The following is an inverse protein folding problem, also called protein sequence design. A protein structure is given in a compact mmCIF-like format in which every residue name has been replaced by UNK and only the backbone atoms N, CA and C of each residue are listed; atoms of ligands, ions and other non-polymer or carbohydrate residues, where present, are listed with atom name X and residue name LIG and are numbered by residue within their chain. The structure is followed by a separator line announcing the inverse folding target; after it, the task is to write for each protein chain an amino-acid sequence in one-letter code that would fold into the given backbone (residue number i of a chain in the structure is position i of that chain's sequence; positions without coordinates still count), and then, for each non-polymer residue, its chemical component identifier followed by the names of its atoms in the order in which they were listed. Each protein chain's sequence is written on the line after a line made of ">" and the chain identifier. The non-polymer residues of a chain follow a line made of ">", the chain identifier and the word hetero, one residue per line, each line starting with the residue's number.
data_IF_038705185996
#
_entry.id   IF_038705185996
#
_cell.length_a   1.000
_cell.length_b   1.000
_cell.length_c   1.000
_cell.angle_alpha   90.00
_cell.angle_beta   90.00
_cell.angle_gamma   90.00
#
_symmetry.space_group_name_H-M   'P 1'
#
loop_
_entity.id
_entity.type
_entity.pdbx_description
1 polymer ?
#
# COMPACT_ATOMS: atom_id res chain seq x y z
N UNK A 1 -20.52 -7.71 11.26
CA UNK A 1 -19.89 -6.87 10.30
C UNK A 1 -18.26 -7.23 9.82
N UNK A 2 -18.05 -7.43 8.95
CA UNK A 2 -17.01 -7.77 7.96
C UNK A 2 -15.78 -7.08 8.46
N UNK A 3 -14.39 -7.76 8.82
CA UNK A 3 -12.92 -7.03 9.18
C UNK A 3 -12.54 -6.81 8.05
N UNK A 4 -11.92 -5.36 7.33
CA UNK A 4 -10.68 -5.49 6.73
C UNK A 4 -9.26 -5.60 7.11
N UNK A 5 -8.60 -5.68 6.75
CA UNK A 5 -7.00 -5.68 6.99
C UNK A 5 -6.88 -4.56 5.74
N UNK A 6 -5.76 -3.08 6.16
CA UNK A 6 -4.78 -2.86 4.90
C UNK A 6 -3.71 -2.43 5.56
N UNK A 7 -2.89 -2.29 4.31
CA UNK A 7 -1.53 -2.43 4.50
C UNK A 7 -0.80 -1.12 3.38
N UNK A 8 0.02 -0.49 4.56
CA UNK A 8 0.31 0.66 3.92
C UNK A 8 1.37 0.47 2.90
N UNK A 9 1.43 1.92 1.97
CA UNK A 9 2.72 2.34 1.26
C UNK A 9 3.56 2.48 1.45
N UNK A 10 4.32 3.49 0.74
CA UNK A 10 5.57 4.27 1.12
C UNK A 10 4.92 5.19 1.34
N UNK A 11 6.00 5.87 2.72
CA UNK A 11 5.79 7.16 3.30
C UNK A 11 6.16 7.19 4.88
N UNK A 12 5.54 6.39 5.62
CA UNK A 12 5.05 5.50 6.80
C UNK A 12 6.50 5.06 7.43
N UNK A 13 7.15 4.36 6.90
CA UNK A 13 8.18 3.89 7.46
C UNK A 13 9.41 4.34 8.39
N UNK A 14 9.67 3.83 9.38
CA UNK A 14 10.61 4.48 10.11
C UNK A 14 11.99 2.98 10.38
N UNK A 15 13.25 3.45 10.36
CA UNK A 15 13.85 3.26 10.95
C UNK A 15 13.73 2.34 12.32
N UNK A 16 14.21 1.23 12.21
CA UNK A 16 13.31 0.24 13.50
C UNK A 16 12.33 -1.41 13.53
N UNK A 17 11.88 -0.90 12.47
CA UNK A 17 10.63 -1.89 12.26
C UNK A 17 10.56 -3.34 11.92
N UNK A 18 11.41 -3.48 11.62
CA UNK A 18 11.86 -5.14 11.58
C UNK A 18 12.38 -5.43 12.77
N UNK A 19 13.09 -4.64 14.25
CA UNK A 19 13.59 -5.00 15.04
C UNK A 19 12.12 -4.95 16.04
N UNK A 20 10.92 -4.56 15.63
CA UNK A 20 9.46 -4.55 16.78
C UNK A 20 8.80 -5.80 16.31
N UNK A 21 9.18 -6.46 15.40
CA UNK A 21 8.17 -7.66 14.81
C UNK A 21 7.82 -8.28 15.83
N UNK A 22 6.34 -8.91 15.76
CA UNK A 22 5.78 -10.10 16.78
C UNK A 22 6.69 -11.19 16.87
N UNK A 23 6.84 -11.35 18.19
CA UNK A 23 7.67 -12.96 18.36
C UNK A 23 7.19 -13.84 17.92
N UNK A 24 8.06 -14.78 17.82
CA UNK A 24 7.58 -16.26 16.90
C UNK A 24 7.47 -17.22 15.88
N UNK A 25 7.75 -15.72 14.75
CA UNK A 25 8.26 -15.56 13.26
C UNK A 25 9.39 -15.67 13.16
N UNK A 26 9.87 -16.42 12.43
CA UNK A 26 11.27 -16.41 11.70
C UNK A 26 11.07 -15.75 10.22
N UNK A 27 10.02 -14.47 9.74
CA UNK A 27 9.82 -14.30 8.82
C UNK A 27 11.15 -13.12 8.46
N UNK A 28 11.87 -12.63 9.27
CA UNK A 28 13.04 -11.89 8.98
C UNK A 28 14.21 -12.95 7.94
N UNK A 29 14.57 -13.99 9.03
CA UNK A 29 15.50 -15.33 8.64
C UNK A 29 14.94 -15.56 7.33
N UNK A 30 13.71 -15.97 7.04
CA UNK A 30 13.32 -16.55 5.94
C UNK A 30 13.27 -15.52 4.52
N UNK A 31 13.21 -14.22 4.99
CA UNK A 31 13.49 -13.16 4.35
C UNK A 31 14.56 -13.05 3.73
N UNK A 32 15.81 -13.00 4.22
CA UNK A 32 17.61 -12.97 4.35
C UNK A 32 17.98 -13.78 3.79
N UNK A 33 17.14 -15.65 3.99
CA UNK A 33 17.81 -16.42 2.92
C UNK A 33 17.16 -16.36 1.77
N UNK A 34 16.14 -15.84 1.35
CA UNK A 34 15.57 -15.65 -0.03
C UNK A 34 16.08 -14.62 -0.87
N UNK A 35 16.53 -13.43 -0.16
CA UNK A 35 17.26 -12.06 -0.49
C UNK A 35 18.62 -12.40 -0.39
N UNK A 36 19.38 -13.83 -0.04
CA UNK A 36 20.48 -13.51 0.02
C UNK A 36 21.84 -12.83 0.61
N UNK A 37 21.23 -12.17 1.41
CA UNK A 37 21.81 -10.90 2.34
C UNK A 37 21.03 -10.86 3.22
N UNK A 38 21.34 -9.91 4.56
CA UNK A 38 20.74 -9.80 5.98
C UNK A 38 19.91 -8.45 5.87
N UNK A 39 18.39 -9.09 5.20
CA UNK A 39 17.20 -7.92 5.53
C UNK A 39 17.30 -7.33 6.69
N UNK A 40 17.94 -7.95 8.12
CA UNK A 40 17.61 -6.84 8.97
C UNK A 40 18.62 -5.59 8.69
N UNK A 41 19.57 -5.89 7.77
CA UNK A 41 20.56 -4.46 7.41
C UNK A 41 19.50 -3.27 6.35
N UNK A 42 18.41 -3.42 5.57
CA UNK A 42 17.47 -3.03 5.07
C UNK A 42 16.54 -1.80 5.72
N UNK A 43 16.86 -2.09 7.37
CA UNK A 43 15.49 -0.91 8.28
C UNK A 43 16.98 -0.52 9.03
N UNK A 44 17.67 0.83 8.59
CA UNK A 44 18.07 1.60 8.96
C UNK A 44 17.85 2.80 8.17
N UNK A 45 18.00 4.22 8.72
CA UNK A 45 18.02 5.18 8.29
C UNK A 45 18.64 5.57 6.58
N UNK A 46 19.92 4.72 6.66
CA UNK A 46 20.31 4.96 5.09
C UNK A 46 19.62 3.95 4.18
N UNK A 47 19.68 3.16 4.76
CA UNK A 47 18.91 1.87 3.52
C UNK A 47 17.43 2.41 3.21
N UNK A 48 16.87 2.92 4.17
CA UNK A 48 15.26 3.14 4.19
C UNK A 48 15.25 5.29 2.63
N UNK A 49 15.93 5.39 2.58
CA UNK A 49 16.10 6.43 1.84
C UNK A 49 16.11 5.60 0.14
N UNK A 50 16.41 4.47 0.26
CA UNK A 50 15.98 3.70 -1.51
C UNK A 50 15.00 3.23 -1.12
N UNK A 51 13.97 2.86 -2.48
CA UNK A 51 12.71 2.42 -2.62
C UNK A 51 13.26 0.79 -2.35
N UNK A 52 13.95 -0.01 -2.57
CA UNK A 52 13.81 -1.22 -3.32
C UNK A 52 13.68 -1.77 -0.96
N UNK A 53 14.55 -1.03 -0.13
CA UNK A 53 14.45 -1.54 1.23
C UNK A 53 13.20 -1.21 1.85
N UNK A 54 12.57 -0.09 1.67
CA UNK A 54 11.83 0.28 1.82
C UNK A 54 10.41 -0.50 2.18
N UNK A 55 10.36 -0.93 0.42
CA UNK A 55 9.15 -1.72 0.14
C UNK A 55 9.27 -3.57 0.65
N UNK A 56 10.28 -3.66 0.74
CA UNK A 56 10.80 -4.89 1.12
C UNK A 56 10.68 -4.69 2.78
N UNK A 57 11.03 -3.95 3.72
CA UNK A 57 10.75 -3.84 5.19
C UNK A 57 9.32 -3.86 5.56
N UNK A 58 8.66 -2.94 4.18
CA UNK A 58 6.99 -2.92 4.59
C UNK A 58 6.17 -4.29 4.26
N UNK A 59 6.36 -5.08 3.11
CA UNK A 59 6.25 -6.41 3.20
C UNK A 59 6.53 -7.42 4.35
N UNK A 60 7.43 -6.94 4.75
CA UNK A 60 7.97 -8.20 5.76
C UNK A 60 7.41 -7.60 6.85
N UNK A 61 7.23 -6.69 8.02
CA UNK A 61 5.67 -5.70 8.61
C UNK A 61 4.82 -6.04 8.56
N UNK A 62 4.12 -6.24 7.45
CA UNK A 62 2.73 -6.38 7.30
C UNK A 62 2.23 -7.67 6.87
N UNK A 63 3.38 -8.16 7.15
CA UNK A 63 2.56 -9.57 6.83
C UNK A 63 3.43 -10.63 7.83
N UNK A 64 4.27 -9.98 9.03
CA UNK A 64 4.12 -10.67 10.20
C UNK A 64 3.22 -9.99 11.27
N UNK A 65 2.82 -8.84 11.11
CA UNK A 65 1.88 -8.14 12.49
C UNK A 65 0.21 -8.72 11.93
N UNK A 66 0.44 -9.06 10.68
CA UNK A 66 -1.29 -10.07 9.86
C UNK A 66 -1.18 -11.41 10.49
N UNK A 67 -0.29 -12.04 10.24
CA UNK A 67 0.02 -13.23 10.93
C UNK A 67 -0.19 -13.40 12.23
N UNK A 68 0.42 -12.64 13.06
CA UNK A 68 0.54 -12.70 14.47
C UNK A 68 -1.13 -12.49 14.78
N UNK A 69 -1.93 -11.44 14.15
CA UNK A 69 -2.84 -11.48 14.85
C UNK A 69 -4.19 -12.75 14.38
N UNK A 70 -4.16 -13.42 13.07
CA UNK A 70 -4.58 -14.27 12.53
C UNK A 70 -3.98 -15.18 13.56
N UNK A 71 -2.99 -15.44 14.27
CA UNK A 71 -2.53 -17.01 15.18
C UNK A 71 -3.54 -16.40 16.36
N UNK A 72 -3.98 -15.36 16.97
CA UNK A 72 -4.74 -14.89 18.16
C UNK A 72 -6.41 -14.94 17.51
N UNK A 73 -6.33 -15.48 16.51
CA UNK A 73 -7.92 -16.07 16.09
C UNK A 73 -8.48 -15.06 15.33
N UNK A 74 -7.69 -13.54 14.87
CA UNK A 74 -8.55 -12.32 14.38
C UNK A 74 -8.41 -12.64 12.84
N UNK A 75 -9.72 -13.21 12.02
CA UNK A 75 -9.68 -13.62 10.49
C UNK A 75 -9.80 -12.23 9.60
N UNK A 76 -8.89 -11.74 9.45
CA UNK A 76 -9.60 -11.24 8.47
C UNK A 76 -10.62 -11.51 7.06
N UNK A 77 -11.67 -10.76 6.61
CA UNK A 77 -13.06 -11.26 5.31
C UNK A 77 -12.47 -10.28 4.37
N UNK A 78 -11.67 -9.20 4.47
CA UNK A 78 -10.98 -8.50 3.21
C UNK A 78 -9.77 -7.82 3.43
N UNK A 79 -8.98 -8.12 2.80
CA UNK A 79 -7.66 -7.63 2.45
C UNK A 79 -7.88 -6.51 1.38
N UNK A 80 -6.69 -5.31 1.46
CA UNK A 80 -6.51 -4.25 0.42
C UNK A 80 -5.38 -3.63 1.37
N UNK A 81 -4.59 -3.25 -0.20
CA UNK A 81 -3.13 -2.17 -0.08
C UNK A 81 -3.23 -1.30 -0.35
N UNK A 82 -2.53 -0.25 -0.28
CA UNK A 82 -2.25 0.93 -1.18
C UNK A 82 -0.98 1.03 -1.64
N UNK A 83 -0.27 0.75 -2.89
CA UNK A 83 0.72 0.85 -3.33
C UNK A 83 1.17 -0.78 -3.26
N UNK A 84 2.49 -0.64 -3.04
CA UNK A 84 3.92 -1.62 -2.37
C UNK A 84 2.75 -2.13 -0.92
N UNK A 85 1.76 -1.63 -0.45
CA UNK A 85 0.70 -2.78 0.60
C UNK A 85 -0.26 -3.82 -0.33
N UNK A 86 0.06 -3.70 -1.37
CA UNK A 86 -1.22 -5.03 -1.78
C UNK A 86 -0.53 -6.24 -2.05
N UNK A 87 1.18 -6.26 -1.96
CA UNK A 87 1.91 -7.08 -1.97
C UNK A 87 1.27 -7.94 -0.67
N UNK A 88 1.89 -7.95 0.75
CA UNK A 88 1.33 -7.99 1.78
C UNK A 88 0.06 -8.69 1.94
N UNK A 89 -0.76 -8.01 1.47
CA UNK A 89 -2.64 -8.13 1.42
C UNK A 89 -2.58 -9.60 0.18
N UNK A 90 -2.11 -9.56 -0.96
CA UNK A 90 -1.95 -10.72 -1.62
C UNK A 90 -1.25 -12.05 -0.58
N UNK A 91 -0.26 -11.75 0.17
CA UNK A 91 0.13 -13.04 1.02
C UNK A 91 -0.83 -13.01 1.97
N UNK A 92 -1.28 -11.91 2.53
CA UNK A 92 -2.15 -12.33 3.98
C UNK A 92 -3.60 -13.55 3.33
N UNK A 93 -4.24 -13.05 2.03
CA UNK A 93 -5.62 -13.43 1.45
C UNK A 93 -4.96 -14.97 0.93
N UNK A 94 -3.41 -15.03 1.40
CA UNK A 94 -3.02 -16.94 0.88
C UNK A 94 -2.88 -16.89 -0.87
N UNK A 95 -3.08 -15.74 -1.64
CA UNK A 95 -3.14 -15.85 -2.92
C UNK A 95 -1.55 -15.90 -3.57
N UNK A 96 -0.97 -15.30 -2.76
CA UNK A 96 0.94 -14.87 -2.93
C UNK A 96 1.84 -15.75 -1.79
N UNK A 97 2.51 -16.73 -2.33
CA UNK A 97 3.64 -16.94 -1.86
C UNK A 97 4.57 -15.99 -0.96
N UNK A 98 4.66 -15.94 0.39
CA UNK A 98 5.74 -14.83 1.11
C UNK A 98 6.96 -14.89 0.26
N UNK A 99 7.43 -16.03 -0.19
CA UNK A 99 8.82 -16.13 -0.71
C UNK A 99 8.94 -15.60 -2.25
N UNK A 100 7.87 -15.87 -2.81
CA UNK A 100 7.75 -15.15 -4.04
C UNK A 100 7.70 -13.69 -4.24
N UNK A 101 6.53 -13.16 -3.42
CA UNK A 101 6.60 -11.99 -2.87
C UNK A 101 7.39 -10.82 -1.98
N UNK A 102 8.70 -11.33 -2.07
CA UNK A 102 10.10 -10.76 -0.85
C UNK A 102 10.54 -11.03 -2.59
N UNK A 103 11.46 -11.88 -3.29
CA UNK A 103 11.66 -11.76 -4.82
C UNK A 103 11.25 -10.68 -6.20
N UNK A 104 9.88 -10.75 -5.74
CA UNK A 104 8.94 -9.61 -6.63
C UNK A 104 9.14 -8.33 -5.99
N UNK A 105 8.89 -8.18 -4.37
CA UNK A 105 8.91 -6.66 -3.87
C UNK A 105 10.46 -6.25 -4.31
N UNK A 106 11.43 -7.24 -4.08
CA UNK A 106 12.71 -7.02 -4.29
C UNK A 106 12.86 -6.46 -6.03
N UNK A 107 12.77 -7.24 -6.83
CA UNK A 107 12.46 -6.24 -8.27
C UNK A 107 11.84 -5.41 -8.32
N UNK A 108 10.64 -5.33 -8.03
CA UNK A 108 10.10 -3.70 -8.11
C UNK A 108 10.14 -2.53 -7.54
N UNK A 109 11.19 -2.85 -6.51
CA UNK A 109 11.55 -1.36 -5.44
C UNK A 109 12.95 -1.10 -6.92
N UNK A 110 13.92 -2.69 -7.28
CA UNK A 110 14.88 -1.89 -7.75
C UNK A 110 14.65 -1.24 -9.38
N UNK A 111 13.89 -1.86 -9.92
CA UNK A 111 13.51 -1.40 -10.97
C UNK A 111 12.79 -0.11 -11.16
N UNK A 112 12.24 0.15 -10.38
CA UNK A 112 11.27 1.54 -9.79
C UNK A 112 12.52 2.20 -9.77
N UNK A 113 13.31 2.57 -8.74
CA UNK A 113 14.51 3.15 -8.38
C UNK A 113 15.51 3.21 -9.17
N UNK A 114 15.49 2.30 -10.30
CA UNK A 114 16.77 2.51 -11.39
C UNK A 114 16.15 3.38 -13.21
N UNK A 115 14.63 3.41 -13.05
CA UNK A 115 13.87 3.98 -13.98
C UNK A 115 14.25 5.69 -14.01
N UNK A 116 13.76 5.96 -12.82
CA UNK A 116 13.98 7.15 -11.83
C UNK A 116 15.19 7.68 -11.22
N UNK A 117 15.90 7.59 -11.11
CA UNK A 117 17.23 7.95 -10.33
C UNK A 117 16.69 9.36 -9.63
N UNK A 118 16.34 10.01 -10.27
CA UNK A 118 16.73 11.61 -9.46
C UNK A 118 15.37 12.46 -10.13
N UNK A 119 15.44 13.75 -10.01
CA UNK A 119 14.07 14.81 -10.86
C UNK A 119 12.96 14.29 -10.88
N UNK A 120 12.01 13.18 -10.03
CA UNK A 120 10.84 13.17 -10.17
C UNK A 120 10.72 12.79 -9.03
N UNK A 121 9.18 12.43 -8.69
CA UNK A 121 8.61 11.93 -7.50
C UNK A 121 7.20 12.34 -7.63
N UNK A 122 6.54 12.20 -6.16
CA UNK A 122 5.22 12.58 -5.67
C UNK A 122 5.21 14.20 -5.11
N UNK A 123 3.67 14.62 -5.35
CA UNK A 123 3.25 15.56 -4.66
C UNK A 123 2.21 15.04 -4.24
N UNK A 124 1.49 15.93 -2.59
CA UNK A 124 0.01 15.45 -2.42
C UNK A 124 -0.48 16.93 -2.46
N UNK A 125 -1.35 16.95 -2.87
CA UNK A 125 -2.58 18.11 -3.04
C UNK A 125 -3.73 18.00 -2.28
N UNK A 126 -3.75 18.57 -1.64
CA UNK A 126 -4.91 18.30 -0.50
C UNK A 126 -6.28 19.96 -0.81
N UNK A 127 -7.33 20.03 -0.48
CA UNK A 127 -8.29 21.15 -0.68
C UNK A 127 -9.22 21.04 -1.98
N UNK A 128 -8.71 20.17 -2.83
CA UNK A 128 -9.10 19.94 -4.15
C UNK A 128 -9.58 18.70 -5.00
N UNK A 129 -10.98 18.55 -5.54
CA UNK A 129 -11.60 17.54 -6.06
C UNK A 129 -10.72 16.96 -7.10
N UNK A 130 -11.01 15.50 -7.92
CA UNK A 130 -10.02 15.31 -9.61
C UNK A 130 -10.52 16.11 -9.82
N UNK A 131 -11.53 16.69 -10.41
CA UNK A 131 -12.91 17.37 -11.40
C UNK A 131 -11.98 18.57 -11.49
N UNK A 132 -11.23 19.30 -9.98
CA UNK A 132 -10.76 20.41 -10.08
C UNK A 132 -9.40 20.55 -10.52
N UNK A 133 -8.71 19.47 -9.91
CA UNK A 133 -7.48 19.25 -10.52
C UNK A 133 -6.87 18.90 -11.57
N UNK A 134 -7.30 18.44 -12.47
CA UNK A 134 -7.20 17.42 -13.78
C UNK A 134 -6.39 18.62 -14.71
N UNK A 135 -7.88 19.57 -14.63
CA UNK A 135 -7.48 20.73 -15.79
C UNK A 135 -5.71 21.58 -15.37
N UNK A 136 -5.51 21.41 -14.37
CA UNK A 136 -3.99 21.83 -13.79
C UNK A 136 -3.03 20.83 -13.78
N UNK A 137 -2.89 19.55 -14.38
CA UNK A 137 -2.30 18.99 -14.27
C UNK A 137 -0.63 19.04 -14.89
N UNK A 138 -1.12 19.80 -16.21
CA UNK A 138 0.11 20.38 -17.31
C UNK A 138 0.63 18.81 -17.57
N UNK A 139 1.87 18.37 -17.29
CA UNK A 139 3.10 17.45 -17.66
C UNK A 139 3.32 16.58 -16.20
N UNK A 140 2.19 16.42 -15.27
CA UNK A 140 1.82 15.78 -14.18
C UNK A 140 0.52 14.61 -14.43
N UNK A 141 0.82 13.79 -13.74
CA UNK A 141 0.21 12.43 -13.58
C UNK A 141 -0.68 12.14 -12.41
N UNK A 142 -1.72 12.14 -12.16
CA UNK A 142 -2.94 11.15 -11.35
C UNK A 142 -2.24 10.04 -10.75
N UNK A 143 -1.88 10.42 -9.60
CA UNK A 143 -1.17 8.72 -8.86
C UNK A 143 -1.94 8.37 -7.95
N UNK A 144 -2.31 8.81 -6.92
CA UNK A 144 -3.12 8.15 -6.23
C UNK A 144 -4.83 9.58 -5.93
N UNK A 145 -5.81 8.77 -5.53
CA UNK A 145 -7.04 9.13 -5.44
C UNK A 145 -7.25 8.88 -3.97
N UNK A 146 -6.89 9.44 -2.91
CA UNK A 146 -6.60 8.90 -1.48
C UNK A 146 -7.67 9.73 -0.82
N UNK A 147 -8.28 10.37 -1.20
CA UNK A 147 -9.93 10.82 -0.96
C UNK A 147 -10.42 11.92 -1.40
N UNK A 148 -11.36 12.41 -1.45
CA UNK A 148 -12.43 13.05 -2.32
C UNK A 148 -10.95 14.33 -2.53
N UNK A 149 -10.81 14.97 -1.44
CA UNK A 149 -9.91 16.23 -1.55
C UNK A 149 -8.29 16.13 -1.39
N UNK A 150 -8.18 14.76 -1.46
CA UNK A 150 -6.69 14.53 -1.02
C UNK A 150 -5.94 13.38 -2.51
N UNK A 151 -5.14 13.83 -3.45
CA UNK A 151 -5.17 13.47 -4.24
C UNK A 151 -3.48 13.49 -4.40
N UNK A 152 -2.63 12.91 -5.07
CA UNK A 152 -1.30 12.59 -5.33
C UNK A 152 -0.78 12.55 -6.78
N UNK A 153 -0.14 13.85 -6.90
CA UNK A 153 0.39 13.90 -8.61
C UNK A 153 1.74 13.02 -8.59
N UNK A 154 2.33 12.74 -9.68
CA UNK A 154 3.56 12.34 -9.81
C UNK A 154 3.70 12.99 -11.33
N UNK A 155 5.52 13.36 -10.94
CA UNK A 155 6.10 13.80 -12.67
C UNK A 155 7.54 14.32 -12.01
N UNK A 156 8.22 15.03 -13.22
CA UNK A 156 9.09 15.88 -12.86
C UNK A 156 8.98 16.72 -11.71
N UNK A 157 9.98 16.85 -11.30
CA UNK A 157 9.82 18.12 -9.65
C UNK A 157 9.96 19.78 -10.43
N UNK A 158 10.12 20.14 -11.91
CA UNK A 158 9.54 20.91 -12.33
C UNK A 158 8.24 20.79 -12.66
N UNK A 159 7.32 20.01 -13.15
CA UNK A 159 5.73 20.14 -13.43
C UNK A 159 5.44 19.73 -12.03
N UNK A 160 5.63 19.32 -10.82
CA UNK A 160 5.18 19.17 -9.90
C UNK A 160 5.16 20.56 -8.87
N UNK A 161 6.07 21.29 -9.24
CA UNK A 161 6.37 22.46 -8.69
C UNK A 161 4.98 23.44 -9.15
N UNK A 162 4.98 23.20 -10.97
CA UNK A 162 4.35 24.19 -11.35
C UNK A 162 2.47 23.86 -11.19
N UNK A 163 2.72 22.34 -11.15
CA UNK A 163 0.91 21.98 -11.04
C UNK A 163 0.75 22.48 -9.47
N UNK A 164 1.35 22.50 -8.52
CA UNK A 164 1.34 22.68 -7.05
C UNK A 164 1.03 24.20 -6.81
N UNK A 165 2.13 24.92 -7.80
CA UNK A 165 1.40 26.66 -7.51
C UNK A 165 0.18 26.92 -8.33
N UNK A 166 -0.35 26.18 -9.28
CA UNK A 166 -1.56 26.51 -9.99
C UNK A 166 -2.72 25.28 -8.90
N UNK A 167 -2.71 24.91 -8.25
CA UNK A 167 -3.13 24.04 -7.02
C UNK A 167 -3.61 24.65 -6.00
N UNK A 168 -2.57 25.25 -5.43
CA UNK A 168 -2.80 26.40 -4.02
C UNK A 168 -3.52 27.71 -4.71
N UNK A 169 -3.30 28.33 -6.38
CA UNK A 169 -3.64 29.49 -6.50
C UNK A 169 -5.66 29.58 -6.87
N UNK A 170 -5.79 28.22 -7.23
CA UNK A 170 -6.89 27.67 -7.27
C UNK A 170 -7.92 27.19 -5.76
N UNK A 171 -6.95 27.20 -4.82
CA UNK A 171 -7.68 27.08 -3.64
C UNK A 171 -7.10 25.91 -3.15
N UNK A 172 -6.29 25.17 -3.09
CA UNK A 172 -5.89 24.49 -2.58
C UNK A 172 -5.32 24.61 -1.21
N UNK A 173 -5.80 23.99 -0.52
CA UNK A 173 -5.08 24.22 1.41
C UNK A 173 -3.89 23.54 1.37
N UNK A 174 -3.51 22.62 0.84
CA UNK A 174 -1.87 22.29 0.98
C UNK A 174 -1.65 21.41 -0.51
N UNK A 175 0.00 21.68 -0.77
CA UNK A 175 1.29 21.02 -1.84
C UNK A 175 2.05 20.60 -1.05
N UNK A 176 2.96 19.70 -1.23
CA UNK A 176 3.76 19.01 -0.54
C UNK A 176 3.91 17.92 -1.16
N UNK A 177 5.26 17.88 -1.63
CA UNK A 177 6.05 17.37 -2.25
C UNK A 177 6.38 16.00 -1.02
N UNK A 178 6.22 15.09 -1.27
CA UNK A 178 6.53 13.51 -0.31
C UNK A 178 7.85 13.19 -1.05
N UNK A 179 8.14 12.52 0.68
CA UNK A 179 9.87 12.52 0.54
C UNK A 179 10.04 10.85 0.04
N UNK A 180 9.62 10.64 -1.45
CA UNK A 180 9.95 9.48 -2.58
C UNK A 180 9.78 10.09 -3.58
N UNK A 181 11.14 9.25 -4.37
CA UNK A 181 11.94 10.10 -5.78
C UNK A 181 11.86 9.85 -6.46
N UNK A 182 10.92 8.56 -6.64
CA UNK A 182 9.95 7.38 -7.40
C UNK A 182 9.04 7.88 -8.06
N UNK A 183 8.27 8.40 -9.15
CA UNK A 183 7.03 8.77 -9.84
C UNK A 183 6.21 7.65 -10.27
N UNK A 184 5.56 7.02 -9.11
CA UNK A 184 4.85 5.76 -9.11
C UNK A 184 3.64 6.03 -9.50
N UNK A 185 2.91 4.62 -10.04
CA UNK A 185 1.30 5.06 -10.46
C UNK A 185 1.11 6.01 -11.54
N UNK A 186 1.71 5.83 -12.28
CA UNK A 186 1.54 6.30 -13.63
C UNK A 186 2.18 5.53 -14.71
N UNK A 187 1.98 6.43 -16.02
CA UNK A 187 2.44 5.41 -17.03
C UNK A 187 3.90 5.24 -17.69
N UNK A 188 4.90 6.77 -16.47
CA UNK A 188 5.94 7.22 -16.67
C UNK A 188 6.65 5.34 -15.82
N UNK A 189 5.91 4.28 -15.63
CA UNK A 189 6.43 3.38 -14.41
C UNK A 189 5.78 2.07 -16.01
N UNK A 190 5.30 2.45 -16.90
CA UNK A 190 4.92 0.71 -17.57
C UNK A 190 6.10 0.14 -18.20
N UNK A 191 7.45 0.41 -18.42
CA UNK A 191 8.40 -0.49 -18.18
C UNK A 191 8.70 -1.43 -17.42
N UNK A 192 8.74 -0.75 -16.18
CA UNK A 192 9.30 -1.63 -15.10
C UNK A 192 8.41 -2.31 -15.05
N UNK A 193 6.54 -2.12 -14.99
CA UNK A 193 5.61 -3.11 -14.82
C UNK A 193 5.56 -3.93 -15.99
N UNK A 194 6.20 -3.50 -16.36
CA UNK A 194 5.74 -4.75 -18.27
C UNK A 194 6.86 -5.85 -17.57
N UNK A 195 7.93 -5.11 -16.89
CA UNK A 195 8.92 -6.53 -16.48
C UNK A 195 8.66 -7.08 -15.16
N UNK A 196 8.06 -6.41 -14.36
CA UNK A 196 7.71 -7.20 -13.41
C UNK A 196 6.15 -7.87 -14.08
N UNK A 197 5.37 -8.02 -14.67
CA UNK A 197 4.21 -8.71 -15.10
C UNK A 197 5.42 -10.09 -15.81
N UNK A 198 6.46 -9.90 -16.48
CA UNK A 198 6.86 -11.07 -17.09
C UNK A 198 7.57 -11.96 -15.75
N UNK A 199 8.05 -11.20 -14.81
CA UNK A 199 8.86 -11.99 -13.61
C UNK A 199 7.06 -13.24 -12.83
N UNK A 200 6.12 -12.81 -12.98
CA UNK A 200 4.91 -13.13 -12.66
C UNK A 200 4.61 -14.63 -13.44
N UNK A 201 5.27 -14.52 -14.78
CA UNK A 201 5.25 -15.81 -15.25
C UNK A 201 5.66 -17.40 -14.66
N UNK A 202 6.63 -17.03 -13.69
CA UNK A 202 7.52 -18.10 -13.21
C UNK A 202 6.88 -18.59 -11.81
N UNK A 203 5.86 -17.56 -11.55
CA UNK A 203 5.17 -17.29 -9.91
C UNK A 203 3.82 -17.92 -9.68
N UNK A 204 3.44 -19.32 -9.02
CA UNK A 204 2.66 -20.53 -9.11
C UNK A 204 0.93 -19.42 -7.75
N UNK A 205 0.24 -18.33 -8.45
CA UNK A 205 -0.50 -17.89 -7.90
C UNK A 205 -1.80 -18.62 -7.52
N UNK A 206 -2.47 -18.32 -6.37
CA UNK A 206 -3.40 -19.15 -5.40
C UNK A 206 -4.95 -18.48 -5.93
N UNK A 207 -6.01 -18.78 -5.60
CA UNK A 207 -7.22 -18.15 -5.17
C UNK A 207 -7.07 -17.93 -4.04
N UNK A 208 -7.24 -16.60 -3.82
CA UNK A 208 -7.31 -15.77 -1.71
C UNK A 208 -8.72 -16.90 -1.32
N UNK A 209 -8.11 -16.59 0.01
CA UNK A 209 -8.64 -17.42 1.10
C UNK A 209 -9.89 -16.19 1.87
N UNK A 210 -9.88 -15.37 0.92
CA UNK A 210 -10.47 -14.07 1.98
C UNK A 210 -10.52 -13.13 0.49
N UNK A 211 -11.78 -11.66 0.30
CA UNK A 211 -11.87 -11.05 -0.50
C UNK A 211 -10.53 -10.35 -0.86
N UNK A 212 -9.60 -9.97 -1.52
CA UNK A 212 -8.47 -8.91 -2.08
C UNK A 212 -9.53 -8.12 -3.18
N UNK A 213 -9.04 -6.79 -2.25
CA UNK A 213 -9.85 -5.64 -2.36
C UNK A 213 -8.77 -4.89 -3.46
N UNK A 214 -8.85 -4.82 -4.81
CA UNK A 214 -7.39 -3.91 -5.74
C UNK A 214 -7.67 -2.47 -5.14
N UNK A 215 -6.50 -1.96 -4.48
CA UNK A 215 -6.64 -0.29 -4.39
C UNK A 215 -6.25 0.43 -5.75
N UNK A 216 -6.15 -0.24 -6.94
CA UNK A 216 -6.09 0.29 -8.01
C UNK A 216 -7.31 0.64 -8.74
N UNK A 217 -7.96 -0.63 -8.34
CA UNK A 217 -9.53 -0.53 -9.78
C UNK A 217 -10.77 -0.14 -8.70
N UNK A 218 -10.44 -0.59 -7.03
CA UNK A 218 -11.76 -0.95 -6.28
C UNK A 218 -12.46 -1.77 -6.10
N UNK A 219 -11.97 -2.93 -6.86
CA UNK A 219 -12.61 -4.45 -7.12
C UNK A 219 -12.13 -5.26 -6.73
N UNK A 220 -13.32 -6.24 -5.87
CA UNK A 220 -12.71 -7.40 -5.13
C UNK A 220 -12.37 -8.66 -6.52
N UNK A 221 -11.13 -8.71 -6.40
CA UNK A 221 -10.71 -10.00 -7.06
C UNK A 221 -10.70 -11.02 -6.51
N UNK A 222 -11.10 -11.99 -7.28
CA UNK A 222 -10.63 -13.85 -6.80
C UNK A 222 -9.78 -14.67 -7.91
N UNK A 223 -9.80 -14.19 -8.84
CA UNK A 223 -9.10 -14.87 -9.98
C UNK A 223 -7.38 -14.37 -9.80
N UNK A 224 -6.80 -15.58 -9.85
CA UNK A 224 -5.14 -15.53 -9.58
C UNK A 224 -4.64 -14.65 -10.69
N UNK A 225 -4.82 -14.71 -11.66
CA UNK A 225 -4.19 -14.24 -12.79
C UNK A 225 -4.48 -12.41 -12.71
N UNK A 226 -5.82 -12.31 -12.23
CA UNK A 226 -6.26 -11.13 -12.25
C UNK A 226 -5.33 -10.25 -11.13
N UNK A 227 -5.01 -10.95 -10.05
CA UNK A 227 -4.63 -10.18 -8.52
C UNK A 227 -3.09 -10.23 -9.44
N UNK A 228 -2.38 -11.23 -10.51
CA UNK A 228 -0.78 -11.13 -10.66
C UNK A 228 -1.07 -9.57 -11.55
N UNK A 229 -2.04 -9.46 -12.44
CA UNK A 229 -1.95 -8.38 -12.96
C UNK A 229 -2.15 -7.04 -12.17
N UNK A 230 -2.98 -7.01 -11.13
CA UNK A 230 -3.32 -6.49 -10.09
C UNK A 230 -2.01 -5.31 -9.54
N UNK A 231 -1.01 -6.64 -9.28
CA UNK A 231 0.17 -6.62 -8.51
C UNK A 231 1.31 -6.02 -9.19
N UNK A 232 1.55 -6.68 -11.01
CA UNK A 232 2.60 -5.99 -11.93
C UNK A 232 2.54 -5.00 -11.89
N UNK A 233 1.11 -4.39 -12.33
CA UNK A 233 0.70 -2.74 -13.24
C UNK A 233 0.48 -1.99 -12.49
N UNK A 234 0.16 -2.29 -10.29
CA UNK A 234 0.08 -1.52 -10.07
C UNK A 234 0.87 -0.14 -9.34
N UNK A 235 2.14 -0.21 -9.68
CA UNK A 235 3.21 0.45 -10.52
C UNK A 235 2.92 1.89 -11.09
N UNK A 236 2.15 1.27 -12.33
CA UNK A 236 2.24 2.10 -13.17
C UNK A 236 0.47 2.39 -13.66
N UNK A 237 0.10 2.25 -12.18
CA UNK A 237 -1.61 2.32 -12.26
C UNK A 237 -2.10 3.26 -11.13
N UNK A 238 -3.18 4.33 -11.76
CA UNK A 238 -3.37 5.57 -10.77
C UNK A 238 -4.37 4.44 -9.15
N UNK A 239 -3.80 4.80 -8.34
CA UNK A 239 -3.92 3.85 -6.90
C UNK A 239 -5.68 4.75 -6.74
N UNK A 240 -6.74 4.02 -6.51
CA UNK A 240 -8.11 4.40 -6.41
C UNK A 240 -8.56 4.34 -5.22
N UNK A 241 -7.90 4.39 -4.04
CA UNK A 241 -7.87 3.85 -2.43
C UNK A 241 -9.39 4.77 -1.83
N UNK A 242 -9.70 5.68 -1.79
CA UNK A 242 -10.72 6.02 -1.79
C UNK A 242 -12.48 5.51 -2.40
N UNK A 243 -12.22 4.90 -3.42
CA UNK A 243 -13.08 4.15 -4.26
C UNK A 243 -12.94 2.83 -3.67
N UNK A 244 -11.88 2.11 -3.38
CA UNK A 244 -11.93 1.24 -2.79
C UNK A 244 -12.32 0.99 -1.08
N UNK A 245 -11.83 1.79 -0.52
CA UNK A 245 -12.52 2.26 0.84
C UNK A 245 -14.24 2.24 0.20
N UNK A 246 -14.76 3.03 -0.01
CA UNK A 246 -15.99 3.72 -0.60
C UNK A 246 -16.62 1.95 -0.88
N UNK A 247 -16.21 1.02 -1.57
CA UNK A 247 -16.46 0.12 -1.87
C UNK A 247 -16.73 -1.19 -0.78
N UNK A 248 -15.51 -1.22 0.49
CA UNK A 248 -15.15 -1.72 1.66
C UNK A 248 -16.52 -1.71 2.44
N UNK A 249 -16.30 -0.53 2.54
CA UNK A 249 -18.24 0.49 3.35
C UNK A 249 -19.26 -0.32 2.62
N UNK A 250 -19.42 -0.34 1.67
CA UNK A 250 -20.48 -0.56 0.93
C UNK A 250 -20.52 -2.55 0.95
N UNK A 251 -19.57 -2.97 1.37
CA UNK A 251 -19.44 -4.63 1.45
C UNK A 251 -19.24 -4.96 3.22
N UNK A 252 -20.26 -4.04 3.81
CA UNK A 252 -20.80 -3.71 5.36
C UNK A 252 -18.91 -4.06 5.94
N UNK A 253 -18.13 -4.11 5.65
CA UNK A 253 -16.57 -3.89 6.45
C UNK A 253 -17.02 -2.89 7.35
N UNK A 254 -17.52 -3.37 8.67
CA UNK A 254 -17.37 -2.52 10.04
C UNK A 254 -16.44 -2.05 10.93
N UNK A 255 -15.32 -3.01 10.58
CA UNK A 255 -13.75 -2.47 11.26
C UNK A 255 -12.71 -2.82 10.23
N UNK A 256 -11.66 -1.18 10.56
CA UNK A 256 -10.55 -1.85 9.45
C UNK A 256 -9.21 -1.83 10.33
N UNK A 257 -8.51 -2.69 9.89
CA UNK A 257 -7.02 -2.37 10.89
C UNK A 257 -5.89 -2.03 9.86
N UNK A 258 -5.18 -1.07 10.07
CA UNK A 258 -4.42 -1.29 8.96
C UNK A 258 -3.15 -1.41 10.39
N UNK A 259 -2.43 -2.17 9.18
CA UNK A 259 -1.10 -2.85 9.55
C UNK A 259 0.01 -1.80 10.36
N UNK A 260 1.01 -2.21 10.41
CA UNK A 260 2.12 -0.72 10.73
C UNK A 260 2.98 -0.85 9.08
N UNK A 261 3.96 -0.35 9.35
CA UNK A 261 3.77 0.82 10.03
C UNK A 261 2.72 2.34 10.10
N UNK A 262 2.48 2.98 11.36
CA UNK A 262 2.00 4.63 10.61
C UNK A 262 0.46 3.94 11.20
N UNK A 263 -0.04 5.78 10.54
CA UNK A 263 -1.77 5.23 10.81
C UNK A 263 -2.87 5.88 9.18
N UNK A 264 -1.89 6.04 8.32
CA UNK A 264 -2.35 6.89 7.13
C UNK A 264 -3.45 6.08 6.69
N UNK A 265 -3.83 5.01 6.60
CA UNK A 265 -4.87 4.53 5.48
C UNK A 265 -5.80 4.53 6.87
N UNK A 266 -5.61 4.55 8.03
CA UNK A 266 -6.83 4.52 9.24
C UNK A 266 -7.55 5.97 9.12
N UNK A 267 -6.94 6.95 8.87
CA UNK A 267 -7.16 8.53 8.64
C UNK A 267 -7.63 8.48 7.22
N UNK A 268 -7.43 7.73 6.15
CA UNK A 268 -8.27 7.86 5.15
C UNK A 268 -9.29 7.11 4.85
N UNK A 269 -9.00 6.00 5.55
CA UNK A 269 -10.68 4.82 5.57
C UNK A 269 -11.92 5.55 6.40
N UNK A 270 -11.09 6.37 7.43
CA UNK A 270 -12.55 6.95 7.81
C UNK A 270 -13.28 8.33 7.16
N UNK A 271 -12.22 8.72 6.70
CA UNK A 271 -13.41 9.40 5.70
C UNK A 271 -14.27 9.08 4.49
N UNK A 272 -13.98 7.89 4.20
CA UNK A 272 -14.92 6.77 2.97
C UNK A 272 -15.71 6.03 3.85
N UNK A 273 -15.42 6.16 5.31
CA UNK A 273 -16.45 5.09 5.87
C UNK A 273 -17.53 5.56 6.24
N UNK A 274 -19.10 5.38 5.94
CA UNK A 274 -20.69 6.01 6.46
C UNK A 274 -20.39 5.06 7.60
N UNK A 275 -20.04 4.21 8.31
CA UNK A 275 -20.00 3.26 9.12
C UNK A 275 -18.93 2.59 9.22
N UNK A 276 -19.25 2.59 10.87
CA UNK A 276 -17.62 1.51 11.67
C UNK A 276 -16.45 2.10 11.81
N UNK A 277 -15.35 1.53 12.32
CA UNK A 277 -14.15 2.26 12.86
C UNK A 277 -13.18 1.80 11.99
N UNK A 278 -12.39 2.02 11.87
CA UNK A 278 -10.56 2.37 11.25
C UNK A 278 -9.48 2.92 12.69
N UNK A 279 -8.26 1.51 12.55
CA UNK A 279 -7.78 1.77 13.40
C UNK A 279 -6.23 1.61 12.85
N UNK A 280 -4.97 2.26 13.79
CA UNK A 280 -3.77 1.63 13.20
C UNK A 280 -3.25 0.72 14.61
N UNK A 281 -3.00 -0.50 14.05
CA UNK A 281 -2.58 -1.81 14.90
C UNK A 281 -1.34 -1.52 15.42
N UNK A 282 -0.34 -0.39 15.13
CA UNK A 282 0.75 0.10 15.68
C UNK A 282 0.39 1.56 16.94
N UNK A 283 -0.82 2.21 16.74
CA UNK A 283 -1.69 2.92 17.77
C UNK A 283 -2.58 2.32 18.80
N UNK A 284 -2.67 1.34 18.29
CA UNK A 284 -4.21 0.61 19.09
C UNK A 284 -3.35 -0.69 19.78
N UNK A 285 -2.28 -1.09 19.29
CA UNK A 285 -2.13 -2.64 19.89
C UNK A 285 -3.18 -3.60 19.50
N UNK A 286 -2.74 -4.87 19.43
CA UNK A 286 -3.40 -6.01 19.36
C UNK A 286 -4.56 -6.60 20.41
N UNK A 287 -4.82 -5.82 21.41
CA UNK A 287 -5.50 -6.63 22.04
C UNK A 287 -6.90 -5.35 21.70
N UNK A 288 -7.09 -4.27 21.73
CA UNK A 288 -7.87 -3.16 21.00
C UNK A 288 -8.31 -3.87 19.43
N UNK A 289 -7.44 -4.05 18.99
CA UNK A 289 -7.86 -5.18 17.97
C UNK A 289 -8.89 -6.28 17.61
N UNK A 290 -8.30 -7.11 18.73
CA UNK A 290 -8.75 -8.09 18.87
C UNK A 290 -10.02 -7.68 19.75
N UNK A 291 -10.44 -6.94 20.99
CA UNK A 291 -11.78 -6.54 21.04
C UNK A 291 -12.65 -6.16 20.09
N UNK A 292 -12.59 -5.08 19.56
CA UNK A 292 -13.36 -4.80 18.33
C UNK A 292 -13.23 -5.87 16.99
N UNK A 293 -12.90 -6.97 16.96
CA UNK A 293 -12.57 -7.66 16.08
C UNK A 293 -13.53 -8.90 16.81
N UNK A 294 -14.03 -9.08 18.01
CA UNK A 294 -14.72 -9.61 18.38
C UNK A 294 -16.23 -9.12 18.38
N UNK A 295 -16.45 -7.95 18.68
CA UNK A 295 -17.27 -7.04 18.82
C UNK A 295 -18.04 -7.18 17.61
N UNK A 296 -17.30 -6.76 16.51
CA UNK A 296 -17.54 -7.05 15.28
C UNK A 296 -18.28 -8.30 14.14
N UNK A 297 -17.47 -9.22 15.43
CA UNK A 297 -18.21 -10.37 15.04
C UNK A 297 -19.57 -11.17 15.78
N UNK A 298 -20.20 -10.26 17.08
CA UNK A 298 -21.00 -10.39 17.41
C UNK A 298 -21.95 -9.43 16.91
N UNK A 299 -21.82 -8.54 15.96
CA UNK A 299 -23.09 -8.14 15.17
C UNK A 299 -23.16 -8.19 13.86
N UNK A 300 -22.55 -9.85 13.41
CA UNK A 300 -23.07 -10.57 12.12
C UNK A 300 -24.04 -11.05 12.11
#
# INVERSE_FOLDING_TARGET
>A
MKILFTFPGQGPQRPGMLQALPRGGNLLAEASDILGEDAGRLDNAEALRHTRAVQLCLLISGVAHARALIHQGLQPDMVSGLSIGAFPAAVVAGALAFADAVRLVALRGEWMEQAYPSGYGLTAIVGLTQTQLEPLLGECYLANLNAEQQIVIAGSEQAMRETAARALAKGAQKAQQLAVSVPSHCALLDEPARKLAHAFAAVRLSRPQCSYLSGSTGRVLWQPEAIADDLANNMARTVRWHEAMLAASEREVGLAIEMPPGAVLSGLTRQAFDHGEAISLEQSGDALALTLAERARARR
#
